data_IF_636047535515
#
_entry.id   IF_636047535515
#
_cell.length_a   1.000
_cell.length_b   1.000
_cell.length_c   1.000
_cell.angle_alpha   90.00
_cell.angle_beta   90.00
_cell.angle_gamma   90.00
#
_symmetry.space_group_name_H-M   'P 1'
#
loop_
_entity.id
_entity.type
_entity.pdbx_description
1 polymer ?
#
# COMPACT_ATOMS: atom_id res chain seq x y z
N UNK A 1 9.90 -15.08 3.73
CA UNK A 1 8.94 -14.72 4.25
C UNK A 1 8.38 -12.61 3.63
N UNK A 2 7.31 -12.61 3.43
CA UNK A 2 7.22 -11.00 2.22
C UNK A 2 6.71 -9.79 4.17
N UNK A 3 7.46 -8.83 3.00
CA UNK A 3 6.71 -7.92 3.99
C UNK A 3 6.02 -6.64 3.26
N UNK A 4 5.39 -6.40 4.19
CA UNK A 4 3.90 -5.48 3.70
C UNK A 4 4.11 -4.37 4.02
N UNK A 5 4.65 -3.35 3.07
CA UNK A 5 3.85 -2.22 3.89
C UNK A 5 3.01 -1.23 2.93
N UNK A 6 2.28 -0.94 4.00
CA UNK A 6 1.34 0.08 3.45
C UNK A 6 1.34 1.45 3.76
N UNK A 7 1.81 2.36 2.53
CA UNK A 7 1.85 3.81 2.76
C UNK A 7 0.73 4.50 2.98
N UNK A 8 1.13 5.78 4.36
CA UNK A 8 0.07 6.17 4.73
C UNK A 8 0.41 7.57 5.66
N UNK A 9 -0.46 8.53 6.40
CA UNK A 9 0.21 9.14 7.29
C UNK A 9 -0.51 8.85 8.21
N UNK A 10 -0.06 9.24 9.88
CA UNK A 10 -0.83 9.00 10.70
C UNK A 10 -1.17 10.06 11.12
N UNK A 11 -2.73 10.02 11.89
CA UNK A 11 -3.21 11.15 12.67
C UNK A 11 -4.78 10.85 12.15
N UNK A 12 -5.70 11.10 12.87
CA UNK A 12 -7.07 10.83 12.29
C UNK A 12 -7.52 12.23 11.31
N UNK A 13 -6.97 12.99 11.51
CA UNK A 13 -7.09 13.90 9.75
C UNK A 13 -6.60 13.63 8.45
N UNK A 14 -5.98 12.57 8.44
CA UNK A 14 -5.64 11.78 7.29
C UNK A 14 -6.09 10.56 6.92
N UNK A 15 -7.15 9.96 8.41
CA UNK A 15 -7.69 8.65 8.34
C UNK A 15 -9.12 8.89 6.70
N UNK A 16 -8.97 7.88 5.97
CA UNK A 16 -9.47 7.88 5.07
C UNK A 16 -8.83 8.34 3.62
N UNK A 17 -8.01 9.49 3.99
CA UNK A 17 -7.78 10.10 2.57
C UNK A 17 -7.68 9.28 1.46
N UNK A 18 -7.15 9.57 0.49
CA UNK A 18 -6.49 9.37 -0.84
C UNK A 18 -4.62 8.44 -0.55
N UNK A 19 -4.15 9.46 -0.28
CA UNK A 19 -2.87 8.91 0.36
C UNK A 19 -2.92 7.64 1.78
N UNK A 20 -4.06 7.44 2.25
CA UNK A 20 -3.80 6.37 3.38
C UNK A 20 -4.54 5.72 2.28
N UNK A 21 -4.74 4.75 1.49
CA UNK A 21 -5.04 3.73 0.93
C UNK A 21 -4.18 2.42 1.50
N UNK A 22 -2.98 2.54 1.15
CA UNK A 22 -1.76 1.91 1.79
C UNK A 22 -2.71 1.37 2.95
N UNK A 23 -2.84 2.35 3.99
CA UNK A 23 -3.56 1.57 5.32
C UNK A 23 -4.35 1.19 5.51
N UNK A 24 -5.28 1.77 4.74
CA UNK A 24 -6.61 1.19 4.69
C UNK A 24 -6.74 -0.48 4.04
N UNK A 25 -5.62 -0.46 3.12
CA UNK A 25 -5.48 -1.83 2.46
C UNK A 25 -5.30 -2.67 3.44
N UNK A 26 -3.97 -2.77 4.47
CA UNK A 26 -3.48 -3.41 5.53
C UNK A 26 -4.46 -3.72 6.60
N UNK A 27 -5.52 -2.61 7.03
CA UNK A 27 -6.62 -2.44 7.99
C UNK A 27 -7.72 -3.69 7.72
N UNK A 28 -7.91 -3.70 6.14
CA UNK A 28 -8.77 -4.40 5.47
C UNK A 28 -8.33 -6.08 5.66
N UNK A 29 -7.11 -6.34 5.21
CA UNK A 29 -6.34 -7.86 5.35
C UNK A 29 -6.71 -8.10 6.91
N UNK A 30 -6.15 -7.00 8.06
CA UNK A 30 -6.28 -7.33 9.44
C UNK A 30 -7.75 -8.01 10.24
N UNK A 31 -8.22 -7.14 9.39
CA UNK A 31 -9.65 -7.15 10.03
C UNK A 31 -10.41 -8.46 9.51
N UNK A 32 -10.17 -8.84 8.38
CA UNK A 32 -10.57 -10.19 7.16
C UNK A 32 -9.78 -11.38 8.30
N UNK A 33 -8.31 -11.11 8.42
CA UNK A 33 -7.86 -12.28 9.40
C UNK A 33 -8.48 -12.28 10.33
N UNK A 34 -9.29 -11.60 11.15
CA UNK A 34 -9.68 -11.10 12.41
C UNK A 34 -7.45 -11.00 13.55
N UNK A 35 -7.07 -10.41 13.26
CA UNK A 35 -5.66 -10.00 13.84
C UNK A 35 -5.74 -8.36 13.58
N UNK A 36 -4.84 -7.79 14.66
CA UNK A 36 -4.85 -6.80 15.06
C UNK A 36 -3.55 -6.39 15.14
N UNK A 37 -2.97 -4.93 14.21
CA UNK A 37 -2.06 -4.32 14.33
C UNK A 37 -1.70 -3.75 15.59
N UNK A 38 -0.26 -4.13 15.85
CA UNK A 38 -0.02 -3.58 17.51
C UNK A 38 1.34 -2.72 17.41
N UNK A 39 1.14 -1.52 17.89
CA UNK A 39 2.42 -0.91 17.72
C UNK A 39 3.06 -0.83 19.55
N UNK A 40 4.61 -1.41 19.23
CA UNK A 40 5.23 -1.41 20.04
C UNK A 40 5.93 0.10 20.55
N UNK A 41 6.37 0.01 22.11
CA UNK A 41 7.15 1.74 22.87
C UNK A 41 7.90 2.15 21.65
N UNK A 42 7.73 3.05 21.76
CA UNK A 42 9.11 3.94 21.14
C UNK A 42 9.26 3.48 19.32
N UNK A 43 8.60 2.92 18.92
CA UNK A 43 8.37 2.42 17.57
C UNK A 43 7.59 3.09 16.79
N UNK A 44 7.76 4.12 15.46
CA UNK A 44 7.39 4.67 14.84
C UNK A 44 6.50 4.02 13.11
N UNK A 45 5.79 2.63 13.99
CA UNK A 45 5.01 1.87 13.27
C UNK A 45 4.14 0.82 13.70
N UNK A 46 3.18 0.10 13.54
CA UNK A 46 2.14 -0.97 14.02
C UNK A 46 2.34 -2.00 12.70
N UNK A 47 2.61 -3.01 13.11
CA UNK A 47 2.75 -4.51 12.58
C UNK A 47 1.38 -5.37 13.16
N UNK A 48 1.76 -6.53 12.15
CA UNK A 48 1.30 -8.20 12.52
C UNK A 48 1.55 -9.08 12.05
N UNK A 49 2.44 -10.01 12.33
CA UNK A 49 2.65 -11.22 11.62
C UNK A 49 1.04 -12.23 11.08
N UNK A 50 1.35 -12.26 9.86
CA UNK A 50 0.24 -13.20 9.13
C UNK A 50 0.67 -14.68 8.82
N UNK A 51 -0.12 -15.48 8.69
CA UNK A 51 0.35 -16.55 7.90
C UNK A 51 -1.27 -16.97 7.34
N UNK A 52 -0.35 -17.85 6.01
CA UNK A 52 -2.02 -18.59 5.17
C UNK A 52 -1.45 -19.79 5.41
N UNK A 53 -2.12 -21.06 4.94
CA UNK A 53 -2.15 -22.56 5.45
C UNK A 53 -0.94 -22.46 3.80
N UNK A 54 -0.54 -23.62 4.37
CA UNK A 54 0.75 -23.64 3.35
C UNK A 54 2.10 -22.61 2.90
N UNK A 55 2.22 -21.52 3.11
CA UNK A 55 2.63 -20.03 3.28
C UNK A 55 3.59 -19.74 3.86
N UNK A 56 4.99 -19.14 3.33
CA UNK A 56 6.16 -19.00 4.15
C UNK A 56 4.93 -17.27 5.47
N UNK A 57 5.24 -17.02 6.35
CA UNK A 57 4.66 -16.20 7.25
C UNK A 57 5.21 -14.86 6.28
N UNK A 58 3.70 -13.63 6.54
CA UNK A 58 4.36 -11.96 5.95
C UNK A 58 3.76 -11.17 7.41
N UNK A 59 5.05 -10.38 6.85
CA UNK A 59 4.48 -9.16 8.39
C UNK A 59 4.22 -7.88 7.21
N UNK A 60 2.86 -7.64 8.48
CA UNK A 60 2.28 -6.65 7.40
C UNK A 60 2.74 -5.19 8.56
N UNK A 61 3.14 -3.94 7.50
CA UNK A 61 3.21 -3.17 8.25
C UNK A 61 2.95 -1.42 7.96
N UNK A 62 2.69 -1.17 8.84
CA UNK A 62 2.19 0.43 8.93
C UNK A 62 3.14 1.36 9.61
N UNK A 63 3.86 2.26 8.39
CA UNK A 63 4.68 3.04 9.12
C UNK A 63 4.06 4.78 10.05
N UNK A 64 4.66 4.63 10.87
CA UNK A 64 3.82 5.96 11.82
C UNK A 64 4.53 6.96 11.61
N UNK A 65 5.08 7.31 10.18
CA UNK A 65 5.82 8.33 10.36
C UNK A 65 5.53 8.99 9.20
N UNK A 66 5.35 10.48 8.76
CA UNK A 66 4.79 11.31 7.95
C UNK A 66 5.85 10.54 6.06
N UNK A 67 4.62 10.60 5.05
CA UNK A 67 4.71 10.03 3.75
C UNK A 67 6.40 10.37 3.49
N UNK A 68 6.66 11.15 3.51
CA UNK A 68 8.14 11.96 3.08
C UNK A 68 9.00 11.14 4.20
N UNK A 69 9.01 10.23 4.93
CA UNK A 69 10.10 9.47 5.93
C UNK A 69 9.58 8.27 6.00
N UNK A 70 8.18 7.41 5.12
CA UNK A 70 7.96 5.76 5.44
C UNK A 70 9.05 4.96 4.96
N UNK A 71 10.19 5.29 4.19
CA UNK A 71 10.95 4.54 4.02
C UNK A 71 11.85 4.60 5.67
N UNK A 72 11.77 5.80 6.76
CA UNK A 72 12.82 5.29 7.80
C UNK A 72 13.38 4.53 8.76
N UNK A 73 11.56 3.84 8.49
CA UNK A 73 11.47 2.41 9.18
C UNK A 73 11.68 1.16 8.59
N UNK A 74 12.28 1.01 7.67
CA UNK A 74 12.30 0.09 6.53
C UNK A 74 13.58 -0.99 7.05
N UNK A 75 14.81 -0.28 7.43
CA UNK A 75 15.85 -1.31 8.09
C UNK A 75 15.56 -1.78 9.37
N UNK A 76 14.13 -1.61 10.28
CA UNK A 76 13.72 -2.69 11.34
C UNK A 76 13.38 -3.73 10.47
N UNK A 77 12.80 -4.28 9.66
CA UNK A 77 12.42 -5.36 9.00
C UNK A 77 13.39 -6.46 8.07
N UNK A 78 14.10 -5.27 7.30
CA UNK A 78 15.28 -5.96 6.55
C UNK A 78 16.38 -6.37 7.38
N UNK A 79 16.60 -7.95 7.23
CA UNK A 79 17.69 -8.57 7.57
C UNK A 79 18.84 -8.23 6.57
N UNK A 80 19.83 -8.44 6.96
CA UNK A 80 20.85 -7.97 5.77
C UNK A 80 20.94 -8.84 4.64
N UNK A 81 20.38 -10.16 4.59
CA UNK A 81 19.92 -11.53 3.58
C UNK A 81 18.61 -10.79 2.80
N UNK A 82 17.41 -10.24 3.22
CA UNK A 82 16.54 -9.60 2.77
C UNK A 82 16.51 -9.14 0.99
N UNK A 83 15.63 -10.03 0.68
CA UNK A 83 15.75 -9.51 -1.02
C UNK A 83 14.68 -8.56 -0.36
N UNK A 84 14.96 -7.58 -1.63
CA UNK A 84 14.21 -6.33 -2.15
C UNK A 84 12.34 -6.95 -2.46
N UNK A 85 12.84 -7.90 -3.58
CA UNK A 85 11.48 -8.24 -4.37
C UNK A 85 11.05 -9.41 -3.41
N UNK A 86 11.27 -9.56 -2.49
CA UNK A 86 10.17 -9.80 -1.19
C UNK A 86 8.80 -8.96 -0.56
N UNK A 87 9.82 -7.59 -0.66
CA UNK A 87 8.63 -6.11 -0.28
C UNK A 87 7.63 -6.22 -1.48
N UNK A 88 6.29 -6.05 -0.69
CA UNK A 88 5.49 -5.28 -1.20
C UNK A 88 5.00 -3.81 -0.78
N UNK A 89 4.52 -2.87 -1.51
CA UNK A 89 4.50 -1.87 -1.14
C UNK A 89 2.85 -1.32 -1.50
N UNK A 90 1.86 -0.96 -1.04
CA UNK A 90 1.02 -0.44 -1.23
C UNK A 90 0.88 0.96 -1.41
N UNK A 91 0.38 1.38 -2.27
CA UNK A 91 0.31 2.79 -2.23
C UNK A 91 -0.51 3.64 -3.55
N UNK A 92 -1.04 4.84 -3.25
CA UNK A 92 -1.98 5.80 -4.37
C UNK A 92 -1.18 5.52 -5.61
N UNK A 93 -2.03 5.90 -6.78
CA UNK A 93 -1.46 6.53 -7.88
C UNK A 93 -2.37 7.01 -8.73
N UNK A 94 -2.13 8.28 -8.79
CA UNK A 94 -2.74 9.69 -9.79
C UNK A 94 -3.18 9.31 -10.83
N UNK A 95 -2.28 8.31 -11.78
CA UNK A 95 -2.45 7.79 -13.10
C UNK A 95 -3.51 6.82 -13.21
N UNK A 96 -3.76 6.21 -12.42
CA UNK A 96 -5.01 4.64 -12.62
C UNK A 96 -6.25 5.86 -12.09
N UNK A 97 -7.14 5.36 -12.91
CA UNK A 97 -8.77 5.67 -12.58
C UNK A 97 -9.38 4.97 -10.98
N UNK A 98 -9.85 5.64 -10.17
CA UNK A 98 -10.61 5.39 -8.92
C UNK A 98 -10.97 4.38 -9.02
N UNK A 99 -11.06 3.43 -8.31
CA UNK A 99 -11.12 2.20 -7.73
C UNK A 99 -10.38 0.78 -8.58
N UNK A 100 -9.61 1.49 -9.60
CA UNK A 100 -8.46 0.13 -10.48
C UNK A 100 -7.49 -0.32 -9.58
N UNK A 101 -7.11 -0.76 -10.24
CA UNK A 101 -5.22 -1.30 -9.34
C UNK A 101 -4.62 -1.84 -10.37
N UNK A 102 -2.93 -1.20 -9.63
CA UNK A 102 -2.24 -2.37 -10.40
C UNK A 102 -1.26 -2.61 -9.94
N UNK A 103 -0.37 -3.81 -10.39
CA UNK A 103 0.65 -4.71 -10.03
C UNK A 103 1.33 -4.63 -10.73
N UNK A 104 2.88 -4.12 -10.25
CA UNK A 104 4.09 -3.67 -10.92
C UNK A 104 5.26 -4.17 -9.76
N UNK A 105 6.25 -4.83 -10.81
CA UNK A 105 7.76 -5.36 -9.80
C UNK A 105 8.66 -3.38 -10.26
N UNK A 106 9.31 -3.05 -9.73
CA UNK A 106 9.98 -2.02 -10.27
C UNK A 106 9.60 -0.65 -10.40
N UNK A 107 9.83 0.56 -10.99
CA UNK A 107 9.87 1.41 -11.38
C UNK A 107 9.67 2.69 -11.39
N UNK A 108 9.89 3.89 -11.11
CA UNK A 108 10.01 5.38 -10.44
C UNK A 108 9.41 5.65 -9.67
N UNK A 109 9.47 6.69 -8.57
CA UNK A 109 8.53 7.02 -7.45
C UNK A 109 7.31 7.68 -8.29
N UNK A 110 7.31 7.98 -9.58
CA UNK A 110 6.46 9.03 -10.47
C UNK A 110 5.80 9.99 -9.18
N UNK A 111 6.38 11.03 -8.90
CA UNK A 111 6.42 11.89 -7.28
C UNK A 111 5.87 11.04 -6.04
N UNK A 112 5.51 10.16 -5.94
CA UNK A 112 5.03 9.73 -4.59
C UNK A 112 5.66 9.93 -3.85
N UNK A 113 5.96 10.42 -2.60
CA UNK A 113 6.78 10.86 -1.30
C UNK A 113 7.43 9.65 -0.58
N UNK A 114 6.12 8.82 -0.31
CA UNK A 114 6.29 7.52 0.39
C UNK A 114 7.60 6.53 -0.61
N UNK A 115 7.23 6.44 -2.12
CA UNK A 115 8.24 5.32 -2.48
C UNK A 115 9.28 6.07 -2.81
N UNK A 116 9.59 7.81 -3.06
CA UNK A 116 10.60 8.40 -2.95
C UNK A 116 11.67 7.55 -1.39
N UNK A 117 10.96 7.96 -0.21
CA UNK A 117 11.39 7.72 1.07
C UNK A 117 12.10 6.40 0.71
N UNK A 118 11.03 5.27 0.08
CA UNK A 118 11.72 4.20 0.85
C UNK A 118 12.78 3.40 -0.70
N UNK A 119 12.76 3.77 -1.64
CA UNK A 119 13.73 3.46 -2.90
C UNK A 119 15.28 4.41 -2.14
N UNK A 120 15.15 5.61 -1.39
CA UNK A 120 16.18 6.52 -0.93
C UNK A 120 17.01 5.38 0.07
N UNK A 121 16.09 4.88 1.06
CA UNK A 121 16.44 4.16 2.26
C UNK A 121 16.71 2.57 1.43
N UNK A 122 16.45 2.50 0.64
CA UNK A 122 16.92 0.73 0.21
C UNK A 122 17.65 0.95 -1.13
N UNK A 123 18.15 1.99 -1.49
CA UNK A 123 19.15 2.25 -3.03
C UNK A 123 18.42 1.37 -3.69
N UNK A 124 17.30 0.90 -4.38
CA UNK A 124 16.67 -0.14 -4.66
C UNK A 124 15.39 0.25 -5.45
N UNK A 125 14.95 0.43 -6.60
CA UNK A 125 13.30 0.31 -6.41
C UNK A 125 12.78 -1.05 -6.91
N UNK A 126 13.39 -2.12 -6.79
CA UNK A 126 13.31 -3.54 -7.75
C UNK A 126 12.22 -3.99 -6.89
N UNK A 127 11.39 -3.83 -5.74
CA UNK A 127 10.18 -4.22 -4.96
C UNK A 127 8.56 -4.27 -5.50
N UNK A 128 7.77 -4.86 -5.22
CA UNK A 128 6.66 -5.09 -5.93
C UNK A 128 5.93 -3.72 -5.35
N UNK A 129 4.61 -3.36 -6.12
CA UNK A 129 4.14 -2.26 -6.02
C UNK A 129 2.64 -2.71 -6.17
N UNK A 130 1.87 -2.34 -5.29
CA UNK A 130 -0.08 -2.62 -5.31
C UNK A 130 -0.80 -1.56 -5.59
N UNK A 131 -0.70 -0.23 -6.64
CA UNK A 131 -0.49 0.65 -6.65
C UNK A 131 -2.21 0.96 -6.96
N UNK A 132 -3.21 1.58 -6.10
CA UNK A 132 -4.04 1.91 -5.84
C UNK A 132 -4.70 3.38 -6.91
N UNK A 133 -5.98 3.43 -7.41
CA UNK A 133 -6.10 4.17 -8.65
C UNK A 133 -6.66 5.18 -7.33
N UNK A 134 -6.51 6.94 -8.01
CA UNK A 134 -7.25 7.79 -7.32
C UNK A 134 -7.62 8.69 -7.89
N UNK A 135 -7.00 8.57 -9.73
CA UNK A 135 -7.62 9.73 -10.43
C UNK A 135 -6.66 10.70 -10.01
N UNK A 136 -6.61 12.15 -10.99
CA UNK A 136 -6.04 12.90 -11.13
C UNK A 136 -7.02 14.50 -10.19
N UNK A 137 -6.49 15.11 -9.66
CA UNK A 137 -7.03 16.40 -9.45
C UNK A 137 -7.77 16.95 -10.44
N UNK A 138 -9.18 17.78 -10.21
CA UNK A 138 -9.79 18.43 -10.72
C UNK A 138 -8.97 19.62 -11.30
N UNK A 139 -9.36 20.44 -12.38
CA UNK A 139 -8.49 21.86 -12.61
C UNK A 139 -8.77 23.06 -11.10
N UNK A 140 -7.58 23.70 -11.06
CA UNK A 140 -7.53 24.59 -9.84
C UNK A 140 -7.19 23.54 -8.16
N UNK A 141 -7.12 22.82 -8.40
CA UNK A 141 -6.75 21.87 -6.94
C UNK A 141 -5.21 21.20 -7.32
N UNK A 142 -4.79 21.32 -6.52
CA UNK A 142 -3.12 20.84 -6.17
C UNK A 142 -2.97 19.15 -5.80
N UNK A 143 -2.15 18.55 -6.25
CA UNK A 143 -2.13 17.49 -6.26
C UNK A 143 -1.72 17.15 -4.44
N UNK A 144 -1.21 18.12 -3.82
CA UNK A 144 -1.27 18.13 -2.04
C UNK A 144 -2.28 17.82 -1.91
N UNK A 145 -3.54 18.70 -1.89
CA UNK A 145 -4.55 18.29 -1.91
C UNK A 145 -5.35 17.67 -1.82
N UNK A 146 -5.40 17.29 -3.10
CA UNK A 146 -6.16 16.00 -3.79
C UNK A 146 -5.70 14.75 -2.83
N UNK A 147 -4.27 14.79 -2.45
CA UNK A 147 -3.98 12.94 -2.18
C UNK A 147 -4.30 13.21 -0.31
N UNK A 148 -4.00 14.55 -0.24
CA UNK A 148 -4.05 14.39 1.42
C UNK A 148 -6.12 14.77 1.76
N UNK A 149 -6.97 14.49 1.05
CA UNK A 149 -7.80 14.76 1.06
C UNK A 149 -8.81 13.57 1.51
N UNK A 150 -9.92 13.20 2.12
CA UNK A 150 -11.22 11.95 1.57
C UNK A 150 -12.00 12.68 0.50
N UNK A 151 -12.33 11.92 0.00
CA UNK A 151 -13.22 11.94 -0.84
C UNK A 151 -14.88 12.26 -0.82
N UNK A 152 -14.94 13.56 -0.87
CA UNK A 152 -16.37 14.21 -0.71
C UNK A 152 -17.72 14.01 -1.13
N UNK A 153 -17.62 12.91 -2.41
CA UNK A 153 -18.58 12.16 -2.87
C UNK A 153 -18.94 11.07 -2.39
N UNK A 154 -20.32 10.31 -2.33
CA UNK A 154 -20.35 9.15 -1.96
C UNK A 154 -19.78 7.94 -2.90
N UNK A 155 -19.84 8.61 -4.14
CA UNK A 155 -19.80 7.90 -4.88
C UNK A 155 -18.16 7.59 -5.57
N UNK A 156 -17.36 8.59 -5.00
CA UNK A 156 -15.68 8.97 -5.05
C UNK A 156 -15.28 7.79 -3.61
N UNK A 157 -16.17 7.48 -2.45
CA UNK A 157 -15.43 7.25 -1.67
C UNK A 157 -15.90 5.38 -1.67
N UNK A 158 -17.12 5.15 -2.65
CA UNK A 158 -17.09 3.73 -2.93
C UNK A 158 -16.07 3.39 -3.99
N UNK A 159 -15.56 4.47 -4.84
CA UNK A 159 -14.67 4.01 -5.50
C UNK A 159 -13.34 3.64 -5.23
N UNK A 160 -13.35 4.36 -4.25
CA UNK A 160 -11.47 4.45 -3.55
C UNK A 160 -12.00 3.19 -2.63
N UNK A 161 -12.60 2.70 -2.02
CA UNK A 161 -13.16 1.61 -1.21
C UNK A 161 -12.77 0.09 -1.26
N UNK A 162 -13.29 0.14 -2.91
CA UNK A 162 -13.63 -1.00 -4.01
C UNK A 162 -11.79 -0.77 -4.15
N UNK A 163 -10.94 0.13 -4.69
CA UNK A 163 -9.16 -0.35 -4.77
C UNK A 163 -8.47 -0.39 -3.93
N UNK A 164 -9.46 -0.39 -2.65
CA UNK A 164 -8.25 -0.89 -1.25
C UNK A 164 -8.47 -2.23 -0.83
N UNK A 165 -10.42 -2.73 -1.50
CA UNK A 165 -11.04 -4.50 -1.64
C UNK A 165 -9.90 -4.62 -2.04
N UNK A 166 -9.78 -4.31 -3.35
CA UNK A 166 -9.23 -5.29 -4.71
C UNK A 166 -7.68 -4.96 -4.10
N UNK A 167 -6.77 -4.27 -3.20
CA UNK A 167 -5.64 -3.60 -2.97
C UNK A 167 -5.36 -5.36 -2.06
N UNK A 168 -6.14 -5.37 -1.33
CA UNK A 168 -6.28 -6.29 -0.06
C UNK A 168 -6.20 -7.98 -0.71
N UNK A 169 -7.16 -7.43 -1.45
CA UNK A 169 -7.01 -8.88 -2.01
C UNK A 169 -5.71 -9.64 -2.92
N UNK A 170 -5.42 -8.77 -3.31
CA UNK A 170 -3.97 -9.00 -4.31
C UNK A 170 -2.81 -9.41 -3.11
N UNK A 171 -2.76 -8.18 -2.41
CA UNK A 171 -2.09 -8.52 -1.24
C UNK A 171 -1.60 -9.98 -0.94
N UNK A 172 -3.36 -10.47 0.04
CA UNK A 172 -3.16 -12.00 -0.05
C UNK A 172 -2.71 -12.47 -0.96
N UNK A 173 -3.26 -12.80 -2.02
CA UNK A 173 -2.97 -13.82 -3.41
C UNK A 173 -1.31 -13.82 -2.89
N UNK A 174 -0.42 -12.64 -3.32
CA UNK A 174 0.93 -12.49 -3.14
C UNK A 174 1.29 -13.25 -1.98
N UNK A 175 0.79 -12.92 -0.47
CA UNK A 175 1.01 -13.44 0.53
C UNK A 175 1.02 -15.55 0.91
N UNK A 176 -0.13 -15.49 -0.39
CA UNK A 176 -0.48 -17.18 -0.04
C UNK A 176 0.56 -17.41 -1.16
N UNK A 177 1.36 -17.27 -1.71
CA UNK A 177 2.53 -17.92 -2.87
C UNK A 177 2.70 -17.45 -4.37
N UNK A 178 1.25 -16.84 -5.02
CA UNK A 178 0.99 -16.32 -5.81
C UNK A 178 2.26 -15.80 -6.59
N UNK A 179 2.80 -15.74 -8.01
CA UNK A 179 3.86 -15.11 -8.33
C UNK A 179 3.18 -13.39 -8.97
N UNK A 180 3.83 -12.37 -8.96
CA UNK A 180 3.64 -10.47 -9.49
C UNK A 180 2.96 -11.22 -10.81
N UNK A 181 3.28 -12.08 -11.51
CA UNK A 181 2.72 -12.21 -13.07
C UNK A 181 1.13 -12.78 -12.95
N UNK A 182 0.91 -13.81 -11.86
CA UNK A 182 -0.15 -14.63 -11.86
C UNK A 182 -0.83 -12.91 -11.45
N UNK A 183 -0.94 -12.24 -10.47
CA UNK A 183 -1.48 -11.38 -9.82
C UNK A 183 -1.42 -10.09 -10.17
N UNK A 184 -0.65 -9.67 -11.39
CA UNK A 184 -1.06 -8.71 -11.99
C UNK A 184 -1.78 -9.26 -13.27
N UNK A 185 -1.44 -10.54 -14.08
CA UNK A 185 -2.60 -11.27 -14.72
C UNK A 185 -4.10 -10.85 -14.93
N UNK A 186 -4.40 -11.32 -13.05
CA UNK A 186 -5.53 -11.57 -12.65
C UNK A 186 -6.23 -9.75 -12.43
N UNK A 187 -5.54 -8.74 -11.49
CA UNK A 187 -6.07 -8.22 -10.96
C UNK A 187 -5.92 -7.00 -12.18
N UNK A 188 -4.44 -6.76 -12.98
CA UNK A 188 -4.63 -5.75 -13.94
C UNK A 188 -6.13 -5.58 -14.88
N UNK A 189 -6.34 -6.20 -15.12
CA UNK A 189 -7.68 -6.37 -16.17
C UNK A 189 -8.84 -6.39 -15.59
N UNK A 190 -8.87 -6.44 -14.12
CA UNK A 190 -10.28 -5.97 -13.36
C UNK A 190 -10.45 -4.20 -13.34
N UNK A 191 -10.59 -3.70 -14.77
CA UNK A 191 -11.21 -2.29 -14.21
C UNK A 191 -12.45 -2.44 -13.64
N UNK A 192 -12.91 -1.54 -12.54
CA UNK A 192 -13.54 -1.77 -11.96
C UNK A 192 -15.17 -1.01 -12.72
N UNK A 193 -15.98 -2.16 -13.25
CA UNK A 193 -17.05 -1.78 -13.88
C UNK A 193 -17.77 -2.90 -14.01
N UNK A 194 -18.74 -3.47 -12.96
CA UNK A 194 -20.18 -3.40 -13.38
C UNK A 194 -21.49 -2.90 -12.22
#
# INVERSE_FOLDING_TARGET
>A
MRLVFGLGNPGSQYAHSRHNVGFDAIDTIAAFLQCKLRKRFLRLYRQVTVSFDGAVPSLLVQPLTFMNRSGEIVHHFIPDHFAVEDLVVVCDNLDLPPGTIRIRKGGSSAGHNGLKSLIRELGSAEFIRVYVGIGRPQPGKTVVEHVLEVPDSVAGRESLGQGVALAAEAVMALCKGASVEEVAREFNTRNGTK
#
